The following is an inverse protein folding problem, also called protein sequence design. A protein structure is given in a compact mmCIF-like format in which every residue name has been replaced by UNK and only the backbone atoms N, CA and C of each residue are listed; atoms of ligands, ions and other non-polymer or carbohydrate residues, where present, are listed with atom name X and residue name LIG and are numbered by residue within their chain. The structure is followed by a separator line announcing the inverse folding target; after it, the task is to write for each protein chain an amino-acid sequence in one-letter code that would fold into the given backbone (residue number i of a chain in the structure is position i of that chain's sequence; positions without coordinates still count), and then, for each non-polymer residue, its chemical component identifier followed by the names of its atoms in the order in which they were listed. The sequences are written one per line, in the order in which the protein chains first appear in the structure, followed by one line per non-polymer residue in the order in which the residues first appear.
data_IF_234642644923
#
_entry.id   IF_234642644923
#
_cell.length_a   1.000
_cell.length_b   1.000
_cell.length_c   1.000
_cell.angle_alpha   90.00
_cell.angle_beta   90.00
_cell.angle_gamma   90.00
#
_symmetry.space_group_name_H-M   'P 1'
#
loop_
_entity.id
_entity.type
_entity.pdbx_description
1 polymer ?
#
# COMPACT_ATOMS: atom_id res chain seq x y z
N UNK A 1 16.84 -62.64 -29.15
CA UNK A 1 18.07 -62.81 -28.53
C UNK A 1 19.08 -62.08 -29.46
N UNK A 2 19.12 -60.67 -29.64
CA UNK A 2 20.16 -60.16 -28.71
C UNK A 2 19.41 -58.75 -27.79
N UNK A 3 19.45 -58.76 -26.58
CA UNK A 3 19.81 -57.69 -25.48
C UNK A 3 21.16 -57.80 -25.15
N UNK A 4 21.02 -56.14 -25.40
CA UNK A 4 22.37 -55.33 -24.32
C UNK A 4 23.35 -54.24 -25.65
N UNK A 5 23.57 -52.98 -25.19
CA UNK A 5 23.56 -52.24 -24.21
C UNK A 5 22.98 -50.89 -24.32
N UNK A 6 22.08 -50.21 -23.74
CA UNK A 6 22.03 -48.99 -23.50
C UNK A 6 23.49 -48.20 -22.93
N UNK A 7 24.42 -47.96 -23.50
CA UNK A 7 25.16 -46.97 -22.91
C UNK A 7 25.48 -46.20 -21.97
N UNK A 8 25.95 -46.89 -20.71
CA UNK A 8 25.84 -45.83 -19.92
C UNK A 8 26.72 -44.71 -19.54
N UNK A 9 26.98 -44.09 -20.81
CA UNK A 9 27.45 -43.07 -21.40
C UNK A 9 26.67 -41.55 -20.69
N UNK A 10 27.49 -40.69 -19.90
CA UNK A 10 27.44 -39.12 -19.65
C UNK A 10 27.44 -38.64 -20.85
N UNK A 11 26.53 -37.95 -20.88
CA UNK A 11 27.00 -36.80 -21.97
C UNK A 11 27.02 -35.51 -21.38
N UNK A 12 27.82 -34.75 -21.97
CA UNK A 12 27.81 -33.42 -21.48
C UNK A 12 26.71 -32.08 -21.98
N UNK A 13 26.16 -31.23 -21.82
CA UNK A 13 25.21 -30.22 -21.89
C UNK A 13 25.87 -29.05 -21.84
N UNK A 14 25.61 -28.03 -22.14
CA UNK A 14 26.12 -26.66 -21.96
C UNK A 14 24.70 -25.63 -22.08
N UNK A 15 23.87 -26.09 -21.01
CA UNK A 15 22.64 -24.97 -21.56
C UNK A 15 22.75 -23.38 -21.18
N UNK A 16 22.84 -22.10 -21.83
CA UNK A 16 22.98 -20.87 -21.51
C UNK A 16 24.21 -20.55 -21.12
N UNK A 17 25.66 -21.60 -20.96
CA UNK A 17 26.53 -21.54 -20.57
C UNK A 17 26.75 -22.57 -19.15
N UNK A 18 25.78 -23.05 -18.87
CA UNK A 18 26.00 -23.66 -17.78
C UNK A 18 26.21 -25.34 -17.83
N UNK A 19 27.24 -26.04 -17.45
CA UNK A 19 27.47 -27.33 -17.42
C UNK A 19 26.43 -28.35 -17.10
N UNK A 20 25.65 -29.04 -17.62
CA UNK A 20 25.30 -30.33 -17.34
C UNK A 20 25.75 -31.12 -17.45
N UNK A 21 25.80 -32.95 -16.65
CA UNK A 21 26.39 -34.04 -17.07
C UNK A 21 25.05 -34.72 -16.60
N UNK A 22 24.76 -35.86 -17.58
CA UNK A 22 24.17 -37.02 -17.68
C UNK A 22 23.57 -37.85 -18.43
N UNK A 23 22.87 -39.27 -18.11
CA UNK A 23 23.13 -40.12 -18.91
C UNK A 23 22.06 -39.98 -20.22
N UNK A 24 22.48 -40.62 -21.30
CA UNK A 24 21.38 -41.10 -22.57
C UNK A 24 19.99 -41.38 -22.20
N UNK A 25 19.54 -42.69 -20.87
CA UNK A 25 18.56 -42.83 -20.66
C UNK A 25 17.86 -42.08 -19.61
N UNK A 26 18.45 -40.77 -19.30
CA UNK A 26 17.70 -39.66 -18.31
C UNK A 26 16.97 -39.55 -19.16
N UNK A 27 17.88 -38.66 -20.66
CA UNK A 27 17.22 -37.44 -21.22
C UNK A 27 15.89 -37.88 -22.19
N UNK A 28 16.08 -39.46 -22.12
CA UNK A 28 15.14 -40.46 -23.07
C UNK A 28 14.27 -41.15 -22.03
N UNK A 29 13.70 -40.51 -21.14
CA UNK A 29 13.04 -41.26 -20.44
C UNK A 29 11.30 -40.93 -20.49
N UNK A 30 11.66 -39.85 -21.78
CA UNK A 30 9.89 -39.82 -22.07
C UNK A 30 10.23 -39.63 -23.89
N UNK A 31 9.08 -40.44 -24.51
CA UNK A 31 9.50 -40.49 -26.02
C UNK A 31 9.06 -39.09 -26.23
N UNK A 32 9.78 -38.78 -28.03
CA UNK A 32 9.23 -37.38 -28.51
C UNK A 32 9.64 -36.31 -27.82
N UNK A 33 10.32 -36.16 -27.23
CA UNK A 33 10.95 -35.26 -26.44
C UNK A 33 12.09 -34.11 -27.71
N UNK A 34 12.70 -33.40 -27.21
CA UNK A 34 13.80 -32.34 -27.27
C UNK A 34 14.98 -33.36 -27.98
N UNK A 35 15.45 -34.22 -27.03
CA UNK A 35 16.46 -34.58 -26.48
C UNK A 35 16.62 -36.14 -27.21
N UNK A 36 15.37 -36.87 -27.77
CA UNK A 36 15.48 -37.79 -28.60
C UNK A 36 16.26 -37.30 -30.14
N UNK A 37 15.41 -36.20 -30.59
CA UNK A 37 15.87 -35.46 -31.79
C UNK A 37 16.98 -34.96 -31.63
N UNK A 38 17.68 -34.69 -30.41
CA UNK A 38 19.47 -34.61 -30.46
C UNK A 38 20.14 -35.63 -30.92
N UNK A 39 19.58 -36.71 -29.57
CA UNK A 39 20.91 -38.01 -30.17
C UNK A 39 20.64 -38.53 -30.96
N UNK A 40 19.39 -39.03 -31.42
CA UNK A 40 19.18 -40.07 -32.76
C UNK A 40 18.91 -39.07 -33.83
N UNK A 41 18.39 -37.65 -33.94
CA UNK A 41 18.46 -37.31 -35.19
C UNK A 41 19.63 -36.86 -36.04
N UNK A 42 19.68 -36.69 -37.19
CA UNK A 42 20.29 -36.74 -38.12
C UNK A 42 21.38 -35.61 -38.48
N UNK A 43 20.98 -34.09 -37.63
CA UNK A 43 21.62 -33.20 -37.22
C UNK A 43 21.68 -32.03 -35.77
N UNK A 44 22.75 -33.27 -35.35
CA UNK A 44 23.08 -32.84 -34.12
C UNK A 44 23.17 -31.15 -33.85
N UNK A 45 22.98 -30.92 -32.82
CA UNK A 45 23.17 -29.56 -31.56
C UNK A 45 25.15 -29.33 -32.07
N UNK A 46 25.58 -28.11 -32.03
CA UNK A 46 27.18 -27.56 -32.22
C UNK A 46 27.32 -28.13 -30.66
N UNK A 47 28.73 -28.28 -30.50
CA UNK A 47 29.39 -28.95 -29.54
C UNK A 47 30.45 -27.85 -28.96
N UNK A 48 30.79 -27.57 -27.66
CA UNK A 48 31.51 -26.05 -27.20
C UNK A 48 33.24 -27.13 -27.69
N UNK A 49 34.13 -26.53 -27.27
CA UNK A 49 35.58 -27.02 -27.02
C UNK A 49 35.53 -27.91 -26.37
N UNK A 50 34.84 -28.35 -25.06
CA UNK A 50 35.07 -29.28 -23.90
C UNK A 50 34.14 -30.91 -24.38
N UNK A 51 33.38 -30.57 -25.65
CA UNK A 51 32.76 -31.69 -26.65
C UNK A 51 31.10 -32.02 -25.28
N UNK A 52 30.63 -30.64 -24.77
CA UNK A 52 28.93 -30.80 -24.30
C UNK A 52 28.28 -29.83 -25.81
N UNK A 53 27.04 -30.72 -25.69
CA UNK A 53 26.01 -29.96 -26.79
C UNK A 53 25.76 -29.01 -26.36
N UNK A 54 26.29 -27.50 -27.01
CA UNK A 54 25.59 -26.34 -26.47
C UNK A 54 24.14 -26.31 -27.20
N UNK A 55 23.06 -25.76 -26.07
CA UNK A 55 21.75 -25.42 -25.91
C UNK A 55 21.49 -23.86 -25.77
N UNK A 56 20.84 -23.47 -26.81
CA UNK A 56 20.62 -21.72 -26.16
C UNK A 56 19.51 -21.87 -25.24
N UNK A 57 19.06 -22.11 -24.25
CA UNK A 57 17.71 -21.96 -23.11
C UNK A 57 18.93 -21.70 -21.97
N UNK A 58 17.72 -21.28 -20.88
CA UNK A 58 18.04 -20.85 -19.60
C UNK A 58 18.58 -21.89 -18.56
N UNK A 59 19.80 -22.22 -18.34
CA UNK A 59 20.86 -22.87 -17.64
C UNK A 59 19.93 -23.08 -16.26
N UNK A 60 20.02 -22.15 -15.79
CA UNK A 60 19.41 -22.09 -14.22
C UNK A 60 17.71 -23.02 -14.19
N UNK A 61 17.19 -22.51 -15.14
CA UNK A 61 15.84 -23.23 -15.14
C UNK A 61 16.01 -24.75 -15.46
N UNK A 62 16.77 -24.80 -16.79
CA UNK A 62 16.68 -26.45 -17.06
C UNK A 62 17.31 -27.49 -16.35
N UNK A 63 17.66 -27.02 -14.77
CA UNK A 63 18.49 -27.85 -13.36
C UNK A 63 16.97 -28.78 -13.17
N UNK A 64 15.58 -27.83 -13.51
CA UNK A 64 14.40 -28.59 -12.71
C UNK A 64 13.71 -29.46 -13.77
N UNK A 65 14.15 -28.67 -14.95
CA UNK A 65 13.85 -30.24 -16.43
C UNK A 65 14.53 -31.35 -16.16
N UNK A 66 16.15 -31.36 -15.62
CA UNK A 66 16.77 -32.46 -15.87
C UNK A 66 16.52 -33.31 -14.40
N UNK A 67 15.93 -32.58 -13.54
CA UNK A 67 15.60 -32.71 -12.26
C UNK A 67 14.33 -34.08 -12.66
N UNK A 68 13.72 -33.40 -13.23
CA UNK A 68 11.87 -34.18 -13.37
C UNK A 68 12.45 -35.29 -14.26
N UNK A 69 13.60 -34.92 -15.25
CA UNK A 69 13.64 -36.32 -16.16
C UNK A 69 14.52 -37.61 -15.51
N UNK A 70 15.19 -36.69 -14.15
CA UNK A 70 15.81 -38.00 -12.99
C UNK A 70 15.40 -38.56 -12.22
N UNK A 71 14.07 -37.95 -11.95
CA UNK A 71 13.01 -38.73 -10.85
C UNK A 71 11.61 -39.11 -11.70
N UNK A 72 11.03 -38.85 -12.40
CA UNK A 72 10.24 -38.42 -13.23
C UNK A 72 8.80 -38.07 -12.77
N UNK A 73 8.84 -37.26 -11.30
CA UNK A 73 8.09 -36.42 -10.55
C UNK A 73 8.90 -35.57 -10.59
N UNK A 74 7.81 -34.16 -10.61
CA UNK A 74 8.17 -32.76 -9.92
C UNK A 74 9.03 -32.56 -8.58
N UNK A 75 10.60 -31.91 -8.59
CA UNK A 75 10.65 -31.67 -7.47
C UNK A 75 11.18 -30.51 -7.37
N UNK A 76 10.76 -29.32 -7.06
CA UNK A 76 10.73 -27.66 -6.29
C UNK A 76 11.22 -27.46 -5.62
N UNK A 77 12.16 -26.28 -5.42
CA UNK A 77 12.07 -25.86 -3.91
C UNK A 77 10.70 -25.24 -2.72
N UNK A 78 10.59 -25.23 -2.15
CA UNK A 78 9.08 -24.77 -1.33
C UNK A 78 8.83 -23.43 -1.56
N UNK A 79 9.44 -22.28 -1.54
CA UNK A 79 9.70 -20.94 -2.29
C UNK A 79 9.34 -20.71 -3.80
N UNK A 80 9.47 -21.81 -4.83
CA UNK A 80 9.36 -21.70 -6.15
C UNK A 80 8.80 -21.19 -6.62
N UNK A 81 8.57 -19.90 -7.21
CA UNK A 81 7.87 -18.51 -7.69
C UNK A 81 7.85 -19.16 -9.59
N UNK A 82 8.79 -19.28 -9.93
CA UNK A 82 8.92 -19.45 -11.68
C UNK A 82 8.54 -20.12 -12.16
N UNK A 83 7.12 -20.58 -12.39
CA UNK A 83 6.41 -21.57 -12.85
C UNK A 83 6.61 -21.50 -14.09
N UNK A 84 6.33 -19.74 -14.45
CA UNK A 84 6.17 -19.39 -15.89
C UNK A 84 7.39 -19.51 -17.30
N UNK A 85 8.58 -19.25 -16.46
CA UNK A 85 10.02 -19.66 -16.74
C UNK A 85 9.82 -21.11 -17.26
N UNK A 86 9.33 -22.03 -16.26
CA UNK A 86 9.23 -23.44 -16.00
C UNK A 86 8.78 -24.10 -17.19
N UNK A 87 7.50 -23.33 -17.01
CA UNK A 87 6.68 -23.91 -18.73
C UNK A 87 6.85 -23.97 -19.87
N UNK A 88 7.92 -22.46 -19.78
CA UNK A 88 8.69 -22.15 -21.10
C UNK A 88 9.51 -23.38 -21.46
N UNK A 89 10.38 -23.29 -20.77
CA UNK A 89 11.14 -24.80 -21.04
C UNK A 89 10.64 -26.19 -21.11
N UNK A 90 9.55 -26.47 -20.64
CA UNK A 90 9.15 -27.79 -20.85
C UNK A 90 8.18 -27.42 -22.20
N UNK A 91 7.74 -25.96 -22.47
CA UNK A 91 7.59 -26.12 -24.17
C UNK A 91 8.65 -26.42 -25.63
N UNK A 92 9.68 -25.75 -24.99
CA UNK A 92 10.78 -25.45 -25.75
C UNK A 92 11.43 -27.14 -25.54
N UNK A 93 11.39 -28.17 -24.26
CA UNK A 93 12.29 -29.36 -24.82
C UNK A 93 10.89 -30.45 -25.10
N UNK A 94 9.91 -30.09 -25.33
CA UNK A 94 8.79 -30.88 -26.25
C UNK A 94 8.39 -31.67 -24.78
N UNK A 95 8.30 -31.43 -23.73
CA UNK A 95 8.25 -32.50 -22.57
C UNK A 95 6.47 -32.41 -21.87
N UNK A 96 5.58 -32.65 -22.64
CA UNK A 96 4.18 -32.68 -22.24
C UNK A 96 4.11 -33.56 -21.00
N UNK A 97 4.59 -34.15 -20.52
CA UNK A 97 4.60 -34.67 -19.11
C UNK A 97 5.30 -33.64 -18.08
N UNK A 98 5.87 -33.11 -18.36
CA UNK A 98 6.03 -31.77 -17.23
C UNK A 98 5.65 -30.64 -16.89
N UNK A 99 4.58 -30.00 -18.29
CA UNK A 99 3.73 -29.78 -18.89
C UNK A 99 2.24 -29.88 -17.80
N UNK A 100 1.87 -31.52 -17.65
CA UNK A 100 0.80 -31.80 -17.12
C UNK A 100 1.24 -31.74 -15.48
N UNK A 101 2.53 -32.11 -15.33
CA UNK A 101 2.96 -32.19 -13.48
C UNK A 101 2.70 -30.76 -12.95
N UNK A 102 3.46 -29.17 -14.32
CA UNK A 102 3.51 -28.13 -13.19
C UNK A 102 1.74 -27.51 -13.33
N UNK A 103 0.76 -27.97 -13.69
CA UNK A 103 -0.50 -27.89 -13.57
C UNK A 103 -1.11 -28.87 -12.71
N UNK A 104 -0.50 -29.89 -12.32
CA UNK A 104 -1.30 -30.34 -11.72
C UNK A 104 -0.31 -30.06 -10.13
N UNK A 105 0.58 -29.57 -10.21
CA UNK A 105 1.44 -28.76 -8.66
C UNK A 105 0.41 -27.58 -8.66
N UNK A 106 0.27 -27.02 -9.38
CA UNK A 106 -0.21 -24.98 -9.36
C UNK A 106 -1.85 -25.69 -8.66
N UNK A 107 -2.53 -26.76 -8.91
CA UNK A 107 -3.81 -27.22 -8.90
C UNK A 107 -3.51 -27.72 -7.36
N UNK A 108 -2.47 -28.26 -6.82
CA UNK A 108 -2.03 -29.10 -5.29
C UNK A 108 -1.51 -27.86 -4.51
N UNK A 109 -0.83 -27.08 -4.86
CA UNK A 109 -1.13 -26.13 -3.83
C UNK A 109 -1.80 -24.99 -3.58
N UNK A 110 -3.38 -24.63 -4.30
CA UNK A 110 -4.18 -24.17 -3.73
C UNK A 110 -4.79 -23.04 -4.54
N UNK A 111 -3.90 -22.64 -5.39
CA UNK A 111 -3.82 -20.98 -5.93
C UNK A 111 -4.74 -21.01 -6.95
N UNK A 112 -6.04 -20.35 -6.49
CA UNK A 112 -6.99 -19.84 -8.25
C UNK A 112 -6.88 -18.72 -8.46
N UNK A 113 -6.83 -18.81 -9.45
CA UNK A 113 -6.82 -17.55 -10.42
C UNK A 113 -8.40 -17.25 -10.46
N UNK A 114 -8.24 -15.90 -10.38
CA UNK A 114 -9.59 -15.19 -10.66
C UNK A 114 -9.43 -13.85 -11.55
N UNK A 115 -10.50 -13.70 -12.64
CA UNK A 115 -10.39 -12.91 -13.73
C UNK A 115 -11.58 -11.88 -13.60
N UNK A 116 -11.47 -11.03 -12.96
CA UNK A 116 -12.69 -10.09 -12.27
C UNK A 116 -12.46 -8.91 -13.17
N UNK A 117 -13.84 -8.67 -14.04
CA UNK A 117 -13.79 -7.71 -15.06
C UNK A 117 -12.35 -7.46 -15.81
N UNK A 118 -11.89 -8.13 -16.14
CA UNK A 118 -10.08 -8.06 -17.11
C UNK A 118 -9.17 -8.42 -15.86
N UNK A 119 -9.22 -7.98 -14.87
CA UNK A 119 -8.09 -7.65 -13.76
C UNK A 119 -8.08 -8.87 -12.72
N UNK A 120 -6.81 -9.68 -13.46
CA UNK A 120 -5.92 -11.20 -12.81
C UNK A 120 -5.94 -11.09 -11.38
N UNK A 121 -6.65 -11.84 -10.49
CA UNK A 121 -6.22 -11.86 -8.83
C UNK A 121 -5.62 -13.34 -9.02
N UNK A 122 -4.47 -13.62 -8.15
CA UNK A 122 -4.47 -14.97 -7.49
C UNK A 122 -4.76 -14.88 -6.16
N UNK A 123 -5.21 -15.95 -5.77
CA UNK A 123 -5.44 -16.10 -3.89
C UNK A 123 -5.66 -17.77 -3.88
N UNK A 124 -5.56 -18.63 -2.20
CA UNK A 124 -5.98 -19.22 -1.79
C UNK A 124 -7.57 -19.85 -2.09
N UNK A 125 -7.74 -21.10 -1.99
CA UNK A 125 -9.03 -21.90 -2.25
C UNK A 125 -9.46 -21.36 -0.17
N UNK A 126 -8.76 -21.13 0.41
CA UNK A 126 -8.78 -21.47 1.53
C UNK A 126 -9.78 -19.85 2.24
N UNK A 127 -8.42 -19.14 1.11
CA UNK A 127 -8.99 -17.73 1.51
C UNK A 127 -10.56 -17.32 0.60
N UNK A 128 -10.64 -18.48 -0.42
CA UNK A 128 -11.87 -17.95 -1.10
C UNK A 128 -13.08 -18.72 -0.65
N UNK A 129 -13.17 -19.72 0.54
CA UNK A 129 -13.98 -20.46 1.31
C UNK A 129 -14.09 -19.72 3.01
N UNK A 130 -13.11 -18.51 3.24
CA UNK A 130 -13.13 -18.10 4.18
C UNK A 130 -14.91 -17.69 4.84
N UNK A 131 -15.32 -17.48 4.31
CA UNK A 131 -16.90 -17.48 4.15
C UNK A 131 -17.85 -17.86 3.41
N UNK A 132 -18.83 -18.72 4.71
CA UNK A 132 -19.44 -19.56 4.25
C UNK A 132 -20.68 -19.83 3.41
N UNK A 133 -21.58 -20.11 2.69
CA UNK A 133 -22.37 -19.64 1.89
C UNK A 133 -22.52 -18.81 0.79
N UNK A 134 -20.98 -18.14 0.39
CA UNK A 134 -20.85 -17.16 -0.25
C UNK A 134 -20.53 -17.49 -1.84
N UNK A 135 -20.67 -16.63 -2.59
CA UNK A 135 -20.78 -17.29 -4.41
C UNK A 135 -19.01 -17.71 -4.65
N UNK A 136 -18.37 -17.17 -4.09
CA UNK A 136 -16.88 -17.92 -4.32
C UNK A 136 -16.83 -19.51 -3.69
N UNK A 137 -17.81 -19.90 -2.78
CA UNK A 137 -17.58 -21.32 -2.30
C UNK A 137 -18.59 -22.51 -3.14
N UNK A 138 -19.60 -21.47 -3.56
CA UNK A 138 -20.21 -22.55 -4.97
C UNK A 138 -19.67 -22.11 -6.49
N UNK A 139 -19.30 -21.36 -7.00
CA UNK A 139 -18.49 -21.26 -7.72
C UNK A 139 -17.32 -22.32 -7.50
N UNK A 140 -16.60 -22.65 -6.67
CA UNK A 140 -15.50 -23.76 -5.93
C UNK A 140 -16.45 -25.33 -6.00
N UNK A 141 -17.35 -25.35 -5.92
CA UNK A 141 -17.71 -26.38 -5.96
C UNK A 141 -19.11 -27.08 -6.71
N UNK A 142 -19.31 -26.45 -7.85
CA UNK A 142 -20.28 -26.43 -9.18
C UNK A 142 -19.69 -26.11 -9.86
N UNK A 143 -20.06 -27.23 -10.99
CA UNK A 143 -19.52 -27.17 -12.27
C UNK A 143 -20.15 -26.86 -13.54
N UNK A 144 -19.78 -26.24 -14.92
CA UNK A 144 -19.06 -25.45 -14.79
C UNK A 144 -19.04 -24.15 -14.52
N UNK A 145 -18.45 -23.14 -14.39
CA UNK A 145 -17.89 -21.92 -14.36
C UNK A 145 -16.83 -21.04 -15.70
N UNK A 146 -17.09 -20.34 -16.66
CA UNK A 146 -16.57 -20.15 -17.13
C UNK A 146 -15.17 -19.80 -16.87
N UNK A 147 -13.79 -19.84 -17.60
CA UNK A 147 -12.67 -20.16 -17.59
C UNK A 147 -11.83 -19.04 -18.91
N UNK A 148 -10.92 -18.35 -18.84
CA UNK A 148 -9.81 -18.00 -19.71
C UNK A 148 -9.16 -19.09 -20.02
N UNK A 149 -8.36 -18.76 -20.89
CA UNK A 149 -7.42 -19.48 -21.92
C UNK A 149 -6.17 -20.20 -20.67
N UNK A 150 -6.31 -19.08 -19.75
CA UNK A 150 -5.89 -19.11 -18.45
C UNK A 150 -5.73 -19.99 -17.79
N UNK A 151 -6.68 -20.60 -17.58
CA UNK A 151 -7.76 -21.34 -16.61
C UNK A 151 -8.42 -20.43 -14.97
N UNK A 152 -8.17 -19.40 -15.01
CA UNK A 152 -8.74 -18.52 -13.98
C UNK A 152 -10.10 -17.99 -14.26
N UNK A 153 -10.96 -18.62 -13.16
CA UNK A 153 -12.33 -18.03 -13.00
C UNK A 153 -12.86 -16.56 -13.48
N UNK A 154 -13.69 -16.95 -14.69
CA UNK A 154 -14.17 -15.56 -15.31
C UNK A 154 -15.46 -14.77 -14.18
N UNK A 155 -15.10 -13.89 -13.90
CA UNK A 155 -16.24 -12.97 -13.02
C UNK A 155 -16.64 -11.56 -13.49
N UNK A 156 -17.70 -11.38 -14.16
CA UNK A 156 -18.20 -9.92 -14.53
C UNK A 156 -18.82 -9.12 -13.75
N UNK A 157 -17.36 -8.59 -12.63
CA UNK A 157 -17.78 -7.73 -11.72
C UNK A 157 -16.18 -6.97 -11.73
N UNK A 158 -16.74 -5.41 -10.97
CA UNK A 158 -15.82 -4.74 -11.10
C UNK A 158 -14.16 -5.24 -10.64
N UNK A 159 -13.40 -4.90 -11.28
CA UNK A 159 -12.23 -5.81 -11.15
C UNK A 159 -11.28 -4.78 -10.14
N UNK A 160 -11.56 -3.44 -10.23
CA UNK A 160 -11.07 -2.42 -9.11
C UNK A 160 -11.57 -2.67 -7.71
N UNK A 161 -12.51 -2.55 -7.50
CA UNK A 161 -13.56 -2.71 -6.33
C UNK A 161 -13.27 -4.08 -5.48
N UNK A 162 -13.02 -5.09 -6.38
CA UNK A 162 -13.07 -6.28 -5.56
C UNK A 162 -11.82 -6.71 -5.08
N UNK A 163 -10.52 -5.70 -5.36
CA UNK A 163 -9.80 -5.78 -4.76
C UNK A 163 -9.78 -5.74 -2.79
N UNK A 164 -10.90 -4.92 -2.76
CA UNK A 164 -11.65 -4.65 -1.16
C UNK A 164 -12.17 -6.01 -0.51
N UNK A 165 -13.65 -6.40 -1.54
CA UNK A 165 -13.49 -7.76 -1.39
C UNK A 165 -12.64 -8.89 -1.17
N UNK A 166 -11.43 -9.05 -2.00
CA UNK A 166 -10.36 -9.93 -1.55
C UNK A 166 -9.76 -9.94 -0.06
N UNK A 167 -9.67 -8.83 0.08
CA UNK A 167 -8.65 -8.17 1.16
C UNK A 167 -9.74 -8.36 2.61
N UNK A 168 -11.44 -8.13 2.32
CA UNK A 168 -12.02 -8.75 3.55
C UNK A 168 -11.90 -10.08 3.55
N UNK A 169 -11.63 -11.39 2.28
CA UNK A 169 -11.91 -12.49 3.06
C UNK A 169 -10.52 -12.81 3.30
N UNK A 170 -9.33 -12.25 3.31
CA UNK A 170 -7.98 -12.63 3.58
C UNK A 170 -8.11 -12.12 5.13
N UNK A 171 -8.55 -11.28 6.21
CA UNK A 171 -8.37 -10.58 7.13
C UNK A 171 -9.42 -10.74 7.78
N UNK A 172 -10.73 -10.75 7.53
CA UNK A 172 -11.70 -10.94 7.83
C UNK A 172 -12.65 -9.43 8.45
N UNK A 173 -11.52 -8.82 7.87
CA UNK A 173 -12.31 -7.27 8.50
C UNK A 173 -11.99 -6.16 6.77
N UNK A 174 -13.16 -5.19 6.91
CA UNK A 174 -13.43 -3.79 6.21
C UNK A 174 -11.77 -3.36 5.99
N UNK A 175 -10.50 -3.08 5.09
CA UNK A 175 -9.54 -2.43 5.14
C UNK A 175 -10.18 -1.52 3.93
N UNK A 176 -10.03 -0.08 4.02
CA UNK A 176 -10.63 0.59 3.27
C UNK A 176 -9.34 1.92 2.86
N UNK A 177 -8.60 2.23 1.64
CA UNK A 177 -7.90 3.21 1.90
C UNK A 177 -8.38 4.36 2.05
N UNK A 178 -7.37 5.24 2.32
CA UNK A 178 -7.68 6.56 2.94
C UNK A 178 -8.65 7.43 2.19
N UNK A 179 -9.63 8.08 2.25
CA UNK A 179 -10.54 8.81 1.11
C UNK A 179 -11.55 7.95 0.13
N UNK A 180 -11.21 6.66 0.71
CA UNK A 180 -12.04 5.88 -0.03
C UNK A 180 -13.83 6.89 -0.42
N UNK A 181 -14.39 6.88 -1.39
CA UNK A 181 -15.68 7.08 -2.12
C UNK A 181 -16.33 6.31 -2.33
N UNK A 182 -16.06 5.37 -2.93
CA UNK A 182 -16.79 4.38 -4.00
C UNK A 182 -17.71 3.42 -3.08
N UNK A 183 -18.14 3.52 -1.57
CA UNK A 183 -19.28 2.91 -0.75
C UNK A 183 -20.19 2.14 -1.21
N UNK A 184 -21.13 2.34 -2.85
CA UNK A 184 -22.15 2.09 -3.30
C UNK A 184 -22.08 1.20 -4.04
N UNK A 185 -20.43 0.85 -4.50
CA UNK A 185 -19.79 0.24 -5.56
C UNK A 185 -19.48 -1.15 -4.90
N UNK A 186 -18.65 -1.30 -3.68
CA UNK A 186 -18.55 -2.04 -2.95
C UNK A 186 -19.90 -2.77 -2.40
N UNK A 187 -20.87 -1.54 -2.29
CA UNK A 187 -21.70 -2.36 -1.66
C UNK A 187 -22.75 -3.51 -2.18
N UNK A 188 -22.69 -2.64 -3.50
CA UNK A 188 -23.35 -4.24 -4.97
C UNK A 188 -22.34 -4.91 -4.49
N UNK A 189 -21.04 -4.95 -4.97
CA UNK A 189 -20.16 -6.24 -4.95
C UNK A 189 -20.22 -7.20 -3.85
N UNK A 190 -20.10 -6.94 -2.72
CA UNK A 190 -20.44 -7.36 -1.31
C UNK A 190 -22.01 -8.15 -1.08
N UNK A 191 -23.09 -7.48 -2.31
CA UNK A 191 -24.22 -7.79 -2.25
C UNK A 191 -23.82 -9.22 -3.68
N UNK A 192 -23.50 -8.93 -4.26
CA UNK A 192 -23.28 -9.96 -5.86
C UNK A 192 -22.46 -11.23 -4.95
N UNK A 193 -21.43 -10.92 -4.70
CA UNK A 193 -20.71 -12.47 -3.56
C UNK A 193 -21.31 -12.60 -2.36
N UNK A 194 -22.30 -12.32 -2.14
CA UNK A 194 -23.58 -12.74 -0.94
C UNK A 194 -22.43 -12.55 0.49
N UNK A 195 -21.56 -11.69 0.74
CA UNK A 195 -21.14 -11.39 1.72
C UNK A 195 -21.60 -10.42 2.95
N UNK A 196 -23.38 -11.15 3.38
CA UNK A 196 -23.56 -10.17 4.61
C UNK A 196 -22.48 -9.21 5.68
N UNK A 197 -21.73 -10.03 6.13
CA UNK A 197 -21.08 -9.33 7.18
C UNK A 197 -20.44 -7.95 6.72
N UNK A 198 -19.60 -7.99 5.08
CA UNK A 198 -19.00 -6.99 4.62
C UNK A 198 -19.80 -6.04 4.47
N UNK A 199 -21.45 -6.59 3.84
CA UNK A 199 -22.47 -5.36 3.34
C UNK A 199 -22.65 -4.58 4.73
N UNK A 200 -22.69 -4.82 6.26
CA UNK A 200 -22.70 -4.58 7.07
C UNK A 200 -21.79 -3.78 7.38
N UNK A 201 -20.37 -4.29 7.45
CA UNK A 201 -19.55 -3.34 7.51
C UNK A 201 -19.17 -2.04 6.97
N UNK A 202 -19.33 -1.88 5.67
CA UNK A 202 -19.32 -1.05 4.24
C UNK A 202 -20.73 -0.51 4.82
N UNK A 203 -21.73 -0.59 5.27
CA UNK A 203 -22.92 0.53 5.71
C UNK A 203 -22.37 1.28 6.82
N UNK A 204 -22.12 0.10 7.53
CA UNK A 204 -21.51 1.13 9.07
C UNK A 204 -20.89 2.05 9.03
N UNK A 205 -19.68 1.64 8.16
CA UNK A 205 -18.42 2.98 7.63
C UNK A 205 -19.09 4.45 7.03
N UNK A 206 -20.45 3.76 5.76
CA UNK A 206 -21.23 4.69 5.36
C UNK A 206 -22.20 5.86 5.72
N UNK A 207 -22.41 5.49 6.98
CA UNK A 207 -23.03 5.81 8.00
C UNK A 207 -22.58 6.82 8.49
N UNK A 208 -21.68 6.60 9.15
CA UNK A 208 -20.29 7.58 9.28
C UNK A 208 -19.39 8.75 8.71
N UNK A 209 -19.87 8.34 7.33
CA UNK A 209 -20.01 10.22 6.24
C UNK A 209 -20.95 10.34 6.58
N UNK A 210 -20.21 11.89 6.63
CA UNK A 210 -21.55 12.97 5.71
C UNK A 210 -20.39 14.01 4.39
N UNK A 211 -21.64 14.19 4.00
CA UNK A 211 -21.37 15.01 2.63
C UNK A 211 -21.84 16.27 2.95
N UNK A 212 -20.79 17.28 2.21
CA UNK A 212 -21.19 18.49 2.12
C UNK A 212 -20.57 19.08 0.96
N UNK A 213 -21.66 19.88 -0.08
CA UNK A 213 -21.33 20.21 -1.30
C UNK A 213 -20.99 21.47 -1.10
N UNK A 214 -19.96 21.42 -2.21
CA UNK A 214 -18.60 22.67 -1.27
C UNK A 214 -18.38 23.21 -2.94
N UNK A 215 -18.78 24.73 -3.72
CA UNK A 215 -18.13 25.23 -4.93
C UNK A 215 -18.68 24.00 -6.04
N UNK A 216 -19.94 23.41 -5.78
CA UNK A 216 -20.68 22.09 -6.84
C UNK A 216 -19.57 21.03 -6.65
N UNK A 217 -18.85 21.12 -5.67
CA UNK A 217 -18.04 19.31 -5.44
C UNK A 217 -18.64 18.64 -4.06
N UNK A 218 -18.74 17.62 -4.02
CA UNK A 218 -19.43 17.01 -2.78
C UNK A 218 -18.29 16.24 -1.98
N UNK A 219 -17.88 16.93 -0.89
CA UNK A 219 -17.01 16.39 0.15
C UNK A 219 -17.65 15.28 1.14
N UNK A 220 -17.25 14.42 1.25
CA UNK A 220 -17.81 13.07 2.29
C UNK A 220 -16.46 12.82 3.27
N UNK A 221 -16.92 13.65 4.42
CA UNK A 221 -16.28 13.60 5.84
C UNK A 221 -16.39 12.69 6.83
N UNK A 222 -15.74 11.71 7.66
CA UNK A 222 -16.13 11.18 8.77
C UNK A 222 -16.74 12.04 9.91
N UNK A 223 -17.96 11.82 10.54
CA UNK A 223 -18.69 12.25 11.02
C UNK A 223 -18.20 12.78 12.40
N UNK A 224 -16.86 12.29 12.92
CA UNK A 224 -15.88 12.54 13.83
C UNK A 224 -14.59 13.37 14.05
N UNK A 225 -14.57 13.59 12.58
CA UNK A 225 -13.45 14.76 11.68
C UNK A 225 -14.33 15.81 11.98
N UNK A 226 -15.84 16.31 11.62
CA UNK A 226 -16.72 17.06 11.47
C UNK A 226 -16.64 18.05 12.69
N UNK A 227 -16.85 16.97 13.42
CA UNK A 227 -17.24 17.28 15.07
C UNK A 227 -16.31 17.34 15.73
N UNK A 228 -15.14 17.73 15.45
CA UNK A 228 -13.74 17.99 16.31
C UNK A 228 -13.76 19.47 17.00
N UNK A 229 -14.43 20.34 16.21
CA UNK A 229 -14.43 21.59 16.29
C UNK A 229 -16.12 21.94 16.59
N UNK A 230 -16.59 21.63 17.62
CA UNK A 230 -18.03 21.12 18.10
C UNK A 230 -19.44 22.67 17.51
N UNK A 231 -17.79 23.79 17.88
CA UNK A 231 -19.05 24.84 17.50
C UNK A 231 -18.76 25.55 16.05
N UNK A 232 -18.04 24.93 15.08
CA UNK A 232 -17.95 24.83 13.75
C UNK A 232 -19.27 25.12 12.60
N UNK A 233 -18.83 25.89 12.19
CA UNK A 233 -20.51 25.70 11.07
C UNK A 233 -20.65 24.10 10.38
N UNK A 234 -19.74 23.46 10.16
CA UNK A 234 -19.92 22.38 10.03
C UNK A 234 -20.58 21.23 10.80
N UNK A 235 -19.80 21.76 11.95
CA UNK A 235 -20.44 20.68 12.94
C UNK A 235 -21.94 20.94 13.88
N UNK A 236 -22.03 22.56 13.65
CA UNK A 236 -23.33 23.01 13.70
C UNK A 236 -24.78 22.39 13.05
N UNK A 237 -24.46 22.26 11.70
CA UNK A 237 -25.04 21.76 10.32
C UNK A 237 -25.57 20.29 10.72
N UNK A 238 -24.50 19.90 11.17
CA UNK A 238 -24.87 18.39 11.45
C UNK A 238 -26.04 18.53 12.63
N UNK A 239 -25.52 19.60 13.89
CA UNK A 239 -26.53 19.35 15.15
C UNK A 239 -28.30 19.19 14.76
N UNK A 240 -28.59 19.87 13.70
CA UNK A 240 -30.16 19.80 12.94
C UNK A 240 -30.60 20.88 13.70
N UNK A 241 -29.90 21.95 14.55
CA UNK A 241 -30.48 23.22 14.95
C UNK A 241 -30.40 24.39 14.22
N UNK A 242 -30.29 24.49 13.17
CA UNK A 242 -31.74 25.28 12.16
C UNK A 242 -31.23 24.21 10.62
N UNK A 243 -32.22 24.73 9.91
CA UNK A 243 -32.24 23.98 8.65
C UNK A 243 -31.23 24.83 7.60
N UNK A 244 -31.31 23.64 7.47
CA UNK A 244 -29.86 23.70 6.18
C UNK A 244 -29.76 22.55 5.01
N UNK A 245 -29.67 24.16 3.89
CA UNK A 245 -30.28 22.93 2.23
C UNK A 245 -29.06 22.08 2.43
N UNK A 246 -29.84 21.02 1.83
CA UNK A 246 -29.19 19.38 1.67
C UNK A 246 -29.85 19.05 -0.42
N UNK A 247 -28.51 18.67 -0.46
CA UNK A 247 -28.80 17.84 -2.01
C UNK A 247 -30.26 16.85 -1.86
N UNK A 248 -30.56 16.42 -2.96
CA UNK A 248 -31.23 15.15 -2.51
C UNK A 248 -30.79 13.84 -2.28
N UNK A 249 -29.31 13.93 -2.46
CA UNK A 249 -28.95 12.34 -1.96
C UNK A 249 -28.71 12.48 -0.13
N UNK A 250 -29.26 13.83 0.39
CA UNK A 250 -28.71 14.60 1.89
C UNK A 250 -27.45 15.50 2.12
N UNK A 251 -26.78 15.63 1.37
CA UNK A 251 -25.42 16.15 1.30
C UNK A 251 -25.98 18.01 1.47
N UNK A 252 -25.14 18.32 2.87
CA UNK A 252 -25.70 19.92 3.22
C UNK A 252 -24.78 20.54 2.41
N UNK A 253 -25.24 21.63 1.47
CA UNK A 253 -24.68 21.98 0.52
C UNK A 253 -24.09 23.66 1.46
N UNK A 254 -23.49 24.11 1.20
CA UNK A 254 -22.63 25.13 1.70
C UNK A 254 -22.51 26.38 -0.20
N UNK A 255 -23.57 27.27 -0.30
CA UNK A 255 -23.99 28.16 -1.23
C UNK A 255 -22.92 29.02 -1.59
N UNK A 256 -21.84 29.32 -1.15
CA UNK A 256 -20.83 30.36 -0.88
C UNK A 256 -19.64 29.33 -1.32
N UNK A 257 -18.98 30.47 -2.49
CA UNK A 257 -17.46 30.06 -2.79
C UNK A 257 -16.31 30.09 -1.53
N UNK A 258 -16.12 29.28 -1.58
CA UNK A 258 -14.91 29.23 -0.46
C UNK A 258 -13.43 29.17 -1.17
N UNK A 259 -12.66 30.26 -1.40
CA UNK A 259 -11.51 29.89 -1.92
C UNK A 259 -10.22 29.25 -1.81
N UNK A 260 -10.29 29.01 -0.58
CA UNK A 260 -9.13 27.76 0.04
C UNK A 260 -9.59 26.62 0.70
N UNK A 261 -10.76 25.96 -0.06
CA UNK A 261 -11.42 24.66 0.09
C UNK A 261 -10.67 23.81 0.26
N UNK A 262 -9.87 23.40 -0.21
CA UNK A 262 -8.72 21.86 -0.64
C UNK A 262 -8.07 22.45 0.98
N UNK A 263 -7.48 23.20 1.30
CA UNK A 263 -6.73 23.17 2.57
C UNK A 263 -8.01 23.05 3.93
N UNK A 264 -9.03 23.75 3.78
CA UNK A 264 -10.15 23.52 4.74
C UNK A 264 -10.54 22.57 4.95
N UNK A 265 -11.08 21.42 3.76
CA UNK A 265 -11.53 20.40 3.89
C UNK A 265 -10.29 18.87 4.62
N UNK A 266 -9.05 19.39 3.56
CA UNK A 266 -7.72 18.58 4.40
C UNK A 266 -7.78 18.98 6.28
N UNK A 267 -7.69 19.96 6.50
CA UNK A 267 -7.36 20.43 7.98
C UNK A 267 -8.75 19.83 8.85
N UNK A 268 -10.30 19.48 8.41
CA UNK A 268 -11.25 18.82 8.96
C UNK A 268 -11.03 17.52 8.80
N UNK A 269 -9.99 17.28 7.37
CA UNK A 269 -9.93 15.23 8.11
C UNK A 269 -9.08 14.82 8.38
N UNK A 270 -7.72 15.60 8.58
CA UNK A 270 -6.84 15.02 9.31
C UNK A 270 -5.98 16.02 11.13
N UNK A 271 -6.97 17.16 11.12
CA UNK A 271 -6.61 17.95 12.64
C UNK A 271 -5.26 18.97 12.12
N UNK A 272 -5.06 19.08 11.24
CA UNK A 272 -3.76 20.10 10.80
C UNK A 272 -3.32 20.21 9.26
N UNK A 273 -2.95 21.07 8.71
CA UNK A 273 -2.15 21.45 7.59
C UNK A 273 -1.04 20.78 7.15
N UNK A 274 -1.04 19.97 6.27
CA UNK A 274 0.22 19.21 5.90
C UNK A 274 0.82 19.45 4.45
N UNK A 275 0.60 21.00 4.07
CA UNK A 275 0.71 20.95 2.84
C UNK A 275 1.34 22.99 2.73
N UNK A 276 2.21 22.94 1.58
CA UNK A 276 2.83 24.16 1.65
C UNK A 276 2.07 25.17 1.39
N UNK A 277 1.79 26.57 2.39
CA UNK A 277 0.88 27.53 1.08
C UNK A 277 2.03 29.06 1.47
N UNK A 278 1.53 29.62 0.41
CA UNK A 278 1.70 30.87 0.30
C UNK A 278 1.20 31.48 1.11
N UNK A 279 1.90 32.98 1.29
CA UNK A 279 1.18 33.77 2.35
C UNK A 279 -0.56 34.25 1.80
N UNK A 280 -0.75 34.08 0.97
CA UNK A 280 -1.58 34.70 0.32
C UNK A 280 -2.90 33.47 0.64
N UNK A 281 -2.51 32.50 0.40
CA UNK A 281 -3.06 31.29 0.51
C UNK A 281 -3.15 31.50 2.19
N UNK A 282 -2.41 31.23 3.08
CA UNK A 282 -2.31 31.30 4.52
C UNK A 282 -3.72 32.57 4.60
N UNK A 283 -3.58 33.87 4.05
CA UNK A 283 -4.43 35.22 4.46
C UNK A 283 -5.86 34.73 3.86
N UNK A 284 -5.79 34.34 2.68
CA UNK A 284 -7.09 33.42 2.39
C UNK A 284 -8.09 32.47 3.26
N UNK A 285 -7.21 31.10 3.53
CA UNK A 285 -7.63 30.79 4.39
C UNK A 285 -7.76 30.92 5.41
N UNK A 286 -7.33 31.72 6.61
CA UNK A 286 -7.64 32.78 7.62
C UNK A 286 -9.25 33.20 7.66
N UNK A 287 -9.42 33.97 6.59
CA UNK A 287 -11.02 34.61 6.55
C UNK A 287 -11.79 33.41 6.36
N UNK A 288 -11.46 32.30 5.60
CA UNK A 288 -12.50 31.02 5.55
C UNK A 288 -12.73 30.54 6.91
N UNK A 289 -11.31 29.96 7.81
CA UNK A 289 -11.36 29.66 9.28
C UNK A 289 -12.30 30.32 10.07
N UNK A 290 -12.15 32.03 10.05
CA UNK A 290 -13.27 33.24 10.98
C UNK A 290 -15.07 32.37 10.25
N UNK A 291 -14.79 32.62 9.10
CA UNK A 291 -16.74 32.04 8.41
C UNK A 291 -17.39 30.84 8.97
N UNK A 292 -16.30 29.81 9.26
CA UNK A 292 -16.46 28.56 9.77
C UNK A 292 -16.36 28.50 10.86
N UNK A 293 -16.68 29.14 11.54
CA UNK A 293 -16.00 28.76 13.20
C UNK A 293 -15.09 28.19 13.36
N UNK A 294 -14.15 27.93 12.85
CA UNK A 294 -12.89 27.11 12.85
C UNK A 294 -11.65 27.50 13.55
N UNK A 295 -12.10 27.37 15.12
CA UNK A 295 -11.28 28.25 15.97
C UNK A 295 -9.85 28.27 16.50
N UNK A 296 -9.53 26.79 16.40
CA UNK A 296 -8.07 26.25 16.49
C UNK A 296 -7.67 26.65 15.33
N UNK A 297 -8.16 26.37 13.81
CA UNK A 297 -7.64 26.55 12.41
C UNK A 297 -6.96 27.94 12.62
N UNK A 298 -7.80 28.62 13.09
CA UNK A 298 -7.11 30.05 12.71
C UNK A 298 -6.17 30.89 13.98
N UNK A 299 -6.78 30.43 15.20
CA UNK A 299 -5.62 30.72 16.12
C UNK A 299 -4.65 30.00 16.65
N UNK A 300 -4.15 28.61 16.32
CA UNK A 300 -3.09 27.58 16.57
C UNK A 300 -2.43 27.64 14.72
N UNK A 301 -3.02 26.85 13.94
CA UNK A 301 -2.72 26.28 12.87
C UNK A 301 -1.91 27.42 12.00
N UNK A 302 -2.89 28.57 11.66
CA UNK A 302 -2.17 29.23 11.00
C UNK A 302 -1.43 30.49 11.17
N UNK A 303 -1.69 30.85 12.62
CA UNK A 303 -0.27 31.57 13.48
C UNK A 303 0.95 31.11 13.55
N UNK A 304 0.69 29.37 13.70
CA UNK A 304 1.68 28.56 13.31
C UNK A 304 2.87 29.01 11.90
N UNK A 305 2.01 28.86 10.88
CA UNK A 305 2.47 28.97 10.08
C UNK A 305 3.02 30.48 9.31
N UNK A 306 2.62 31.64 9.69
CA UNK A 306 2.57 32.74 10.00
C UNK A 306 4.43 33.21 10.43
N UNK A 307 4.31 32.29 11.63
CA UNK A 307 5.41 32.28 12.85
C UNK A 307 6.31 31.90 11.58
N UNK A 308 6.25 30.72 10.87
CA UNK A 308 7.54 30.09 9.92
C UNK A 308 7.76 30.71 9.02
N UNK A 309 6.31 31.20 7.87
CA UNK A 309 6.88 32.28 7.02
C UNK A 309 7.39 33.50 7.28
N UNK A 310 7.55 33.96 8.39
CA UNK A 310 7.95 35.06 8.90
C UNK A 310 9.82 35.20 9.47
N UNK A 311 9.92 33.77 9.88
CA UNK A 311 11.15 33.33 10.39
C UNK A 311 11.62 32.85 9.43
N UNK A 312 11.37 32.02 8.11
CA UNK A 312 11.97 31.57 7.06
C UNK A 312 12.70 32.99 5.86
N UNK A 313 11.91 33.75 6.07
CA UNK A 313 12.94 35.30 5.51
C UNK A 313 13.85 35.19 6.28
N UNK A 314 14.30 35.13 6.96
CA UNK A 314 16.01 35.76 8.01
C UNK A 314 16.62 34.44 7.90
N UNK A 315 16.48 33.04 7.45
CA UNK A 315 17.25 31.88 7.55
C UNK A 315 16.85 31.26 6.81
N UNK A 316 17.59 31.58 4.90
CA UNK A 316 17.39 31.11 3.56
C UNK A 316 17.89 29.44 3.62
N UNK A 317 18.18 28.69 4.75
CA UNK A 317 18.68 27.33 5.04
C UNK A 317 17.57 26.50 6.17
N UNK A 318 17.03 27.19 6.75
CA UNK A 318 16.32 26.56 7.69
C UNK A 318 15.26 25.66 7.32
N UNK A 319 14.81 23.84 8.12
CA UNK A 319 13.85 23.43 8.00
C UNK A 319 13.12 23.73 9.20
N UNK A 320 11.69 24.36 9.01
CA UNK A 320 11.20 24.40 10.35
C UNK A 320 9.71 23.35 10.69
N UNK A 321 10.27 22.93 11.90
CA UNK A 321 9.14 21.57 12.33
C UNK A 321 8.39 22.86 13.70
N UNK A 322 6.77 23.26 13.22
CA UNK A 322 6.38 23.79 14.27
C UNK A 322 5.37 22.78 15.15
N UNK A 323 5.37 21.89 16.41
CA UNK A 323 4.51 21.37 17.17
C UNK A 323 4.11 22.75 18.08
N UNK A 324 2.96 22.56 18.03
CA UNK A 324 1.90 23.37 19.15
C UNK A 324 0.70 22.71 20.20
N UNK A 325 1.30 22.47 21.24
CA UNK A 325 0.80 22.03 22.89
C UNK A 325 -0.31 22.86 23.19
N UNK A 326 -1.67 23.02 22.71
CA UNK A 326 -2.43 24.16 23.77
C UNK A 326 -2.84 23.43 25.12
N UNK A 327 -2.75 23.17 26.43
CA UNK A 327 -2.67 22.90 27.61
C UNK A 327 -3.46 23.64 28.07
N UNK A 328 -4.24 24.76 27.80
CA UNK A 328 -5.19 25.58 28.26
C UNK A 328 -6.75 24.88 28.16
N UNK A 329 -7.20 24.31 29.18
CA UNK A 329 -8.37 24.30 29.81
C UNK A 329 -9.17 25.12 29.58
N UNK A 330 -9.63 25.90 28.15
CA UNK A 330 -10.59 26.54 27.69
C UNK A 330 -11.61 25.83 27.66
N UNK A 331 -12.92 26.34 28.12
CA UNK A 331 -14.49 25.39 28.47
C UNK A 331 -14.48 25.41 26.98
N UNK A 332 -14.35 26.15 25.95
CA UNK A 332 -14.78 26.55 24.85
C UNK A 332 -14.12 25.71 23.31
N UNK A 333 -12.72 25.44 23.75
CA UNK A 333 -11.77 24.55 22.74
C UNK A 333 -11.21 23.61 23.70
N UNK A 334 -11.66 22.58 23.47
CA UNK A 334 -10.56 21.23 23.59
C UNK A 334 -9.74 20.95 22.02
N UNK A 335 -8.71 20.92 22.37
CA UNK A 335 -7.95 20.62 21.06
C UNK A 335 -6.81 19.70 21.20
N UNK A 336 -6.47 18.79 20.62
CA UNK A 336 -5.22 17.50 20.34
C UNK A 336 -4.10 18.45 19.87
N UNK A 337 -2.75 18.06 19.44
CA UNK A 337 -1.79 18.15 19.14
C UNK A 337 -2.06 18.99 17.80
N UNK A 338 -1.21 19.98 17.64
CA UNK A 338 -1.02 20.78 16.38
C UNK A 338 0.05 20.31 15.99
N UNK A 339 0.62 19.86 14.45
CA UNK A 339 1.60 19.67 13.90
C UNK A 339 1.73 20.70 12.30
N UNK A 340 2.60 21.36 12.22
CA UNK A 340 2.89 22.25 11.38
C UNK A 340 4.33 22.16 10.45
N UNK A 341 3.83 21.57 8.81
CA UNK A 341 4.98 21.19 8.14
C UNK A 341 5.73 22.72 7.78
N UNK A 342 6.86 22.56 6.68
CA UNK A 342 8.18 23.50 6.47
C UNK A 342 7.37 24.15 5.25
N UNK A 343 9.04 25.30 4.99
CA UNK A 343 8.64 26.35 4.31
C UNK A 343 9.16 25.91 2.96
N UNK A 344 9.25 25.16 2.20
CA UNK A 344 10.44 24.57 1.08
C UNK A 344 9.43 23.74 0.61
N UNK A 345 9.38 23.85 -0.95
CA UNK A 345 8.53 22.77 -1.65
C UNK A 345 9.19 21.23 -2.01
N UNK A 346 8.48 20.62 -2.07
CA UNK A 346 8.83 18.58 -2.25
C UNK A 346 10.05 18.55 -3.38
N UNK A 347 10.38 19.80 -4.57
CA UNK A 347 10.95 19.64 -5.56
C UNK A 347 12.33 19.91 -5.23
N UNK A 348 12.60 20.57 -4.07
CA UNK A 348 13.73 20.83 -3.56
C UNK A 348 14.33 19.01 -3.05
N UNK A 349 14.05 18.56 -2.49
CA UNK A 349 14.61 16.76 -2.94
C UNK A 349 14.90 16.41 -4.53
N UNK A 350 16.12 17.36 -5.04
CA UNK A 350 16.69 17.01 -6.20
C UNK A 350 17.16 15.66 -5.56
N UNK A 351 17.08 15.01 -6.65
CA UNK A 351 17.47 13.60 -7.02
C UNK A 351 19.06 14.20 -7.54
N UNK A 352 19.87 13.66 -6.93
CA UNK A 352 21.22 13.44 -7.66
C UNK A 352 21.66 12.88 -8.86
N UNK A 353 22.25 12.84 -9.88
CA UNK A 353 22.20 12.55 -11.58
C UNK A 353 22.23 11.08 -11.68
N UNK A 354 21.65 10.23 -10.26
CA UNK A 354 21.67 9.05 -10.21
C UNK A 354 20.15 8.46 -9.67
N UNK A 355 19.52 9.16 -9.84
CA UNK A 355 17.82 9.25 -9.44
C UNK A 355 17.89 8.89 -7.76
N UNK A 356 18.86 9.38 -6.83
CA UNK A 356 18.41 9.09 -5.45
C UNK A 356 18.18 10.61 -4.82
N UNK A 357 17.17 10.65 -4.19
CA UNK A 357 17.33 11.79 -2.77
C UNK A 357 18.61 11.87 -2.03
N UNK A 358 18.79 13.31 -2.11
CA UNK A 358 19.91 13.97 -1.46
C UNK A 358 19.44 14.14 -0.25
N UNK A 359 20.03 12.73 0.56
CA UNK A 359 20.16 12.59 2.26
C UNK A 359 20.61 13.65 3.10
N UNK A 360 21.94 14.04 2.64
CA UNK A 360 23.09 14.46 3.68
C UNK A 360 22.77 15.92 4.33
N UNK A 361 21.58 16.50 4.63
CA UNK A 361 20.80 17.62 5.53
C UNK A 361 21.19 17.48 6.85
N UNK A 362 21.33 15.86 7.44
CA UNK A 362 20.56 15.74 8.70
C UNK A 362 22.02 15.14 8.95
N UNK A 363 23.29 15.45 8.76
CA UNK A 363 24.29 15.19 9.92
C UNK A 363 24.41 16.11 10.75
N UNK A 364 24.69 15.82 12.55
CA UNK A 364 24.74 16.53 13.46
C UNK A 364 23.71 17.33 14.29
N UNK A 365 23.18 16.11 14.86
CA UNK A 365 22.50 16.83 16.06
C UNK A 365 22.83 17.85 16.87
N UNK A 366 23.45 19.02 16.60
CA UNK A 366 23.21 20.39 17.02
C UNK A 366 21.76 21.09 17.79
N UNK A 367 21.38 21.28 18.89
CA UNK A 367 20.51 21.80 19.08
C UNK A 367 21.05 23.19 19.22
N UNK A 368 20.62 24.12 18.87
CA UNK A 368 20.54 25.58 18.78
C UNK A 368 19.28 26.26 19.74
N UNK A 369 19.31 27.29 20.49
CA UNK A 369 18.69 27.52 21.38
C UNK A 369 17.78 28.65 20.78
N UNK A 370 16.61 28.36 20.08
CA UNK A 370 15.82 29.48 19.40
C UNK A 370 14.97 30.29 20.47
N UNK A 371 15.26 31.39 20.98
CA UNK A 371 14.42 32.36 21.74
C UNK A 371 13.10 32.73 20.61
N UNK A 372 12.11 32.52 21.53
CA UNK A 372 10.68 33.34 21.09
C UNK A 372 10.35 34.00 22.18
N UNK A 373 10.54 34.84 22.19
CA UNK A 373 10.19 36.20 22.85
C UNK A 373 10.40 35.61 24.48
N UNK A 374 9.35 36.12 25.43
CA UNK A 374 9.96 36.00 26.91
C UNK A 374 9.64 35.20 27.41
N UNK A 375 9.38 33.48 27.03
CA UNK A 375 9.18 32.49 27.44
C UNK A 375 9.77 31.20 26.63
N UNK A 376 11.00 30.67 27.50
CA UNK A 376 11.77 29.90 26.92
C UNK A 376 11.10 28.54 26.10
N UNK A 377 11.13 28.31 24.72
CA UNK A 377 10.21 27.11 24.22
C UNK A 377 11.75 26.89 23.74
N UNK A 378 11.83 25.04 23.99
CA UNK A 378 12.60 24.56 23.40
C UNK A 378 12.18 23.57 22.04
N UNK A 379 12.89 24.20 20.75
CA UNK A 379 12.76 23.43 19.28
C UNK A 379 13.90 22.22 19.31
N UNK A 380 12.87 20.86 18.97
CA UNK A 380 13.83 20.06 18.46
C UNK A 380 13.45 19.71 17.36
N UNK A 381 14.30 18.85 16.10
CA UNK A 381 13.47 18.51 15.10
C UNK A 381 14.13 16.57 15.22
N UNK A 382 12.71 15.94 14.44
CA UNK A 382 13.03 14.56 14.85
C UNK A 382 12.91 13.87 13.19
N UNK A 383 13.51 12.95 12.75
CA UNK A 383 13.68 12.45 12.02
C UNK A 383 12.65 10.73 12.20
N UNK A 384 11.44 11.18 11.40
CA UNK A 384 9.97 10.37 11.77
C UNK A 384 9.86 9.49 10.98
N UNK A 385 10.90 8.79 9.88
CA UNK A 385 11.01 7.76 9.24
C UNK A 385 11.83 6.20 10.20
N UNK A 386 11.95 6.63 11.28
CA UNK A 386 12.87 5.89 12.42
C UNK A 386 11.49 5.87 13.88
N UNK A 387 10.14 6.24 13.75
CA UNK A 387 9.34 5.96 14.57
C UNK A 387 8.58 4.87 13.85
N UNK A 388 8.08 3.96 14.34
CA UNK A 388 7.68 2.35 14.11
C UNK A 388 6.05 2.79 13.44
N UNK A 389 5.95 2.39 12.51
CA UNK A 389 4.61 2.24 11.81
C UNK A 389 3.82 1.06 11.92
N UNK A 390 2.74 1.06 12.76
CA UNK A 390 2.14 0.05 12.94
C UNK A 390 1.15 -0.30 11.68
N UNK A 391 0.42 0.71 11.90
CA UNK A 391 -0.81 0.87 11.12
C UNK A 391 -0.90 2.59 10.20
N UNK A 392 0.26 3.41 10.07
CA UNK A 392 -0.16 4.24 9.29
C UNK A 392 -0.28 5.68 10.31
N UNK A 393 -0.66 5.11 11.68
CA UNK A 393 -0.59 6.32 12.72
C UNK A 393 0.24 6.14 13.86
N UNK A 394 1.11 7.27 14.03
CA UNK A 394 2.00 7.46 14.92
C UNK A 394 1.50 7.76 16.18
N UNK A 395 2.14 6.87 17.07
CA UNK A 395 1.35 7.12 18.39
C UNK A 395 1.98 8.04 19.81
N UNK A 396 1.62 8.48 20.94
CA UNK A 396 2.36 9.34 21.60
C UNK A 396 3.51 8.52 22.05
N UNK A 397 3.24 6.98 22.75
CA UNK A 397 4.38 5.85 23.04
C UNK A 397 5.76 6.02 22.32
N UNK A 398 5.63 5.89 20.57
CA UNK A 398 6.66 5.81 19.74
C UNK A 398 7.75 7.15 19.66
N UNK A 399 7.10 8.29 19.92
CA UNK A 399 8.10 9.41 20.28
C UNK A 399 8.33 9.46 21.84
N UNK A 400 7.66 9.12 22.53
CA UNK A 400 8.31 9.17 23.69
C UNK A 400 9.35 7.78 23.88
N UNK A 401 8.98 6.56 23.18
CA UNK A 401 9.98 5.83 22.83
C UNK A 401 11.11 6.54 22.37
N UNK A 402 10.74 6.87 21.13
CA UNK A 402 12.34 7.65 19.96
C UNK A 402 13.12 8.75 20.86
N UNK A 403 12.79 9.66 21.97
CA UNK A 403 13.32 10.48 22.37
C UNK A 403 13.82 9.74 23.69
N UNK A 404 13.04 9.05 24.29
CA UNK A 404 13.72 8.33 26.10
C UNK A 404 14.92 7.42 25.32
N UNK A 405 15.20 6.46 23.99
CA UNK A 405 16.33 6.19 23.74
C UNK A 405 17.69 6.77 23.31
N UNK A 406 17.36 8.38 22.89
CA UNK A 406 18.77 8.95 22.44
C UNK A 406 18.80 10.02 23.95
N UNK A 407 18.20 10.36 24.29
CA UNK A 407 18.68 11.38 25.64
C UNK A 407 18.59 10.74 26.58
N UNK A 408 18.59 10.09 27.20
CA UNK A 408 19.19 9.16 28.56
C UNK A 408 19.80 10.38 29.58
N UNK A 409 18.48 10.31 30.28
CA UNK A 409 18.94 11.91 31.32
C UNK A 409 17.87 12.89 31.28
N UNK A 410 17.24 13.00 30.41
CA UNK A 410 15.99 14.49 30.00
C UNK A 410 15.35 13.90 30.53
N UNK A 411 14.37 12.79 30.73
CA UNK A 411 13.72 12.10 31.12
C UNK A 411 13.21 12.18 32.47
N UNK A 412 13.98 12.13 33.47
CA UNK A 412 13.85 11.94 34.44
C UNK A 412 13.19 13.55 34.96
N UNK A 413 12.81 14.75 33.58
CA UNK A 413 11.91 15.57 34.27
C UNK A 413 10.69 15.29 33.58
N UNK A 414 10.40 14.35 32.60
CA UNK A 414 9.28 13.64 31.99
C UNK A 414 7.95 13.53 32.73
N UNK A 415 8.75 13.26 34.40
CA UNK A 415 7.58 12.83 34.88
C UNK A 415 6.96 13.37 35.92
N UNK A 416 7.70 14.64 36.12
CA UNK A 416 6.86 15.39 38.13
C UNK A 416 6.75 16.59 37.32
N UNK A 417 6.45 17.06 36.27
CA UNK A 417 5.97 18.30 36.03
C UNK A 417 4.79 18.15 34.95
N UNK A 418 3.67 18.93 35.19
CA UNK A 418 2.27 18.68 34.23
C UNK A 418 1.94 19.60 33.33
N UNK A 419 2.99 19.33 32.41
CA UNK A 419 3.22 19.97 31.38
C UNK A 419 3.53 19.54 29.77
N UNK A 420 3.43 18.04 29.88
CA UNK A 420 3.80 17.69 28.16
C UNK A 420 2.52 16.40 28.29
N UNK A 421 1.56 16.59 27.15
CA UNK A 421 0.63 15.75 26.77
C UNK A 421 1.12 15.29 24.96
N UNK A 422 1.67 14.52 24.51
CA UNK A 422 1.76 14.41 23.28
C UNK A 422 0.64 13.36 22.45
N UNK A 423 0.16 13.68 21.79
CA UNK A 423 -1.58 12.61 21.30
C UNK A 423 -1.65 12.62 20.00
N UNK A 424 -0.79 13.29 19.34
CA UNK A 424 -0.71 13.04 17.33
C UNK A 424 0.01 13.55 17.04
N UNK A 425 0.89 12.40 16.24
CA UNK A 425 1.61 13.33 14.80
C UNK A 425 1.21 12.49 13.69
N UNK A 426 0.86 12.82 12.35
CA UNK A 426 0.35 12.22 11.39
C UNK A 426 1.46 12.77 10.43
N UNK A 427 2.48 12.08 9.46
CA UNK A 427 3.06 11.91 8.76
C UNK A 427 2.65 11.40 7.02
N UNK A 428 2.25 11.92 6.61
CA UNK A 428 2.08 11.42 5.11
C UNK A 428 2.83 11.30 4.04
N UNK A 429 3.57 9.96 4.47
CA UNK A 429 4.50 9.34 3.05
C UNK A 429 3.65 9.14 1.89
N UNK A 430 3.96 10.16 1.02
CA UNK A 430 3.47 9.73 -0.56
C UNK A 430 4.45 8.69 -0.63
N UNK A 431 4.23 7.22 -1.02
CA UNK A 431 5.26 6.22 -1.83
C UNK A 431 4.44 6.55 -3.23
N UNK A 432 5.97 5.93 -3.78
CA UNK A 432 5.72 5.63 -5.36
C UNK A 432 5.06 4.75 -5.59
#
# INVERSE_FOLDING_TARGET
MDSAKASDDYIGLNVGGKIYQTSCATLMRYSNNFFGSMLEGSAPPPKDDQGNFLIDRDGEMFRHVLNFLRYGRMVLPEEFSDFHLLEREADFFLLGELKMALKDMKRANGDVGLNVGGKIYRTSRVTLTSVPNSLFQDMLHRYPHSKDDQGNYLIDQDGEIFRHVLNFLRYGELVLPEGFNEFDLLEREAEFFKLEELQKMVMGKRVRMVGYVINGQVFKLRREDVLREKDSLFATMLGGEFQVPTDPQGNYIIERSVDAVHYLIHYIKHGGIFKDMTYDEVKRLKSEAEMFRLCALKTLHLKSIETVQAQGKREADSIFLHIIFDHRQSARCVHEPCVVYTNKSPSFFGTNADGHLIRDFFRDGKVTQCAIGSSSMTVGQVDVQKIKQGDGRIELQDFVSYFSTRMPGSVDTLGSCGYFTLLKVTILLNST
#
